data_IF_523855037574
#
_entry.id   IF_523855037574
#
_cell.length_a   1.000
_cell.length_b   1.000
_cell.length_c   1.000
_cell.angle_alpha   90.00
_cell.angle_beta   90.00
_cell.angle_gamma   90.00
#
_symmetry.space_group_name_H-M   'P 1'
#
loop_
_entity.id
_entity.type
_entity.pdbx_description
1 polymer ?
#
# COMPACT_ATOMS: atom_id res chain seq x y z
N UNK A 1 48.73 63.23 -10.24
CA UNK A 1 48.16 62.01 -10.77
C UNK A 1 48.24 61.26 -9.61
N UNK A 2 49.23 61.10 -8.85
CA UNK A 2 49.27 59.95 -7.66
C UNK A 2 47.97 60.22 -7.05
N UNK A 3 47.31 61.31 -6.90
CA UNK A 3 46.58 61.40 -5.40
C UNK A 3 44.76 60.81 -5.83
N UNK A 4 44.80 60.57 -7.67
CA UNK A 4 43.70 59.87 -7.74
C UNK A 4 43.73 58.41 -7.88
N UNK A 5 44.86 57.86 -7.97
CA UNK A 5 44.76 56.31 -7.48
C UNK A 5 44.69 55.67 -6.30
N UNK A 6 44.60 56.90 -5.31
CA UNK A 6 44.34 56.19 -3.84
C UNK A 6 43.17 55.73 -4.22
N UNK A 7 42.24 57.30 -4.30
CA UNK A 7 40.78 56.92 -4.34
C UNK A 7 40.54 55.63 -4.94
N UNK A 8 40.50 55.40 -6.05
CA UNK A 8 40.12 54.82 -6.90
C UNK A 8 40.43 53.36 -6.47
N UNK A 9 41.57 53.03 -5.72
CA UNK A 9 42.10 52.15 -4.73
C UNK A 9 40.92 51.65 -3.84
N UNK A 10 40.41 53.04 -2.67
CA UNK A 10 39.34 52.73 -2.16
C UNK A 10 38.55 52.58 -2.34
N UNK A 11 37.84 52.53 -3.42
CA UNK A 11 36.63 52.57 -3.95
C UNK A 11 36.35 50.79 -4.45
N UNK A 12 37.59 50.23 -4.80
CA UNK A 12 37.28 48.98 -5.17
C UNK A 12 36.96 48.01 -4.21
N UNK A 13 38.32 48.23 -3.07
CA UNK A 13 37.99 47.71 -1.88
C UNK A 13 36.61 47.81 -1.41
N UNK A 14 35.70 48.63 -1.00
CA UNK A 14 34.50 49.21 -0.41
C UNK A 14 33.83 47.73 -1.85
N UNK A 15 33.79 48.19 -3.07
CA UNK A 15 33.14 47.66 -3.31
C UNK A 15 33.08 46.10 -3.54
N UNK A 16 34.31 45.69 -3.42
CA UNK A 16 34.54 43.84 -3.24
C UNK A 16 34.07 43.54 -1.90
N UNK A 17 34.13 44.34 -1.03
CA UNK A 17 33.63 43.59 -0.09
C UNK A 17 32.18 43.48 0.43
N UNK A 18 31.58 44.57 -0.05
CA UNK A 18 30.16 44.90 0.05
C UNK A 18 29.62 43.80 -0.84
N UNK A 19 30.20 43.07 -2.00
CA UNK A 19 29.76 42.19 -3.06
C UNK A 19 29.99 40.90 -2.12
N UNK A 20 31.39 40.52 -1.43
CA UNK A 20 31.36 39.11 -0.36
C UNK A 20 30.55 39.66 0.88
N UNK A 21 29.80 40.67 0.88
CA UNK A 21 28.88 40.48 2.13
C UNK A 21 27.09 40.29 1.71
N UNK A 22 27.23 40.66 0.49
CA UNK A 22 25.82 40.27 -0.07
C UNK A 22 25.84 39.08 -0.74
N UNK A 23 27.26 38.06 -1.23
CA UNK A 23 27.19 37.05 -1.48
C UNK A 23 27.24 36.03 -0.17
N UNK A 24 27.69 36.32 0.94
CA UNK A 24 27.81 35.85 2.00
C UNK A 24 26.04 35.54 3.05
N UNK A 25 25.94 37.13 2.72
CA UNK A 25 24.20 37.14 3.30
C UNK A 25 23.10 36.21 2.46
N UNK A 26 23.20 36.31 0.73
CA UNK A 26 22.65 35.16 0.13
C UNK A 26 23.02 33.88 0.31
N UNK A 27 24.52 33.39 0.28
CA UNK A 27 24.48 32.08 0.88
C UNK A 27 23.75 31.63 2.29
N UNK A 28 24.21 32.51 3.04
CA UNK A 28 23.65 32.31 3.99
C UNK A 28 21.81 32.18 3.97
N UNK A 29 20.73 32.81 3.41
CA UNK A 29 19.47 32.93 2.90
C UNK A 29 19.05 31.55 2.47
N UNK A 30 20.13 30.92 1.42
CA UNK A 30 19.91 29.57 0.61
C UNK A 30 20.67 28.69 2.35
N UNK A 31 20.57 28.92 3.17
CA UNK A 31 20.97 27.97 4.48
C UNK A 31 19.81 28.14 5.27
N UNK A 32 18.83 27.95 4.73
CA UNK A 32 17.53 28.07 5.71
C UNK A 32 17.74 26.82 6.37
N UNK A 33 17.44 26.32 7.37
CA UNK A 33 17.61 25.45 7.88
C UNK A 33 16.64 24.22 7.15
N UNK A 34 17.18 23.01 6.43
CA UNK A 34 16.08 22.30 6.44
C UNK A 34 14.96 21.87 7.04
N UNK A 35 13.91 22.89 7.28
CA UNK A 35 12.90 21.76 7.96
C UNK A 35 12.97 20.94 7.91
N UNK A 36 13.40 20.14 8.97
CA UNK A 36 13.42 18.49 8.82
C UNK A 36 11.68 18.29 8.92
N UNK A 37 11.02 17.70 7.84
CA UNK A 37 9.87 17.29 8.01
C UNK A 37 9.93 15.95 8.73
N UNK A 38 9.56 15.69 9.82
CA UNK A 38 9.38 14.46 10.93
C UNK A 38 9.33 13.38 10.10
N UNK A 39 10.26 12.20 9.72
CA UNK A 39 10.37 11.22 9.30
C UNK A 39 9.22 10.48 9.84
N UNK A 40 8.09 10.09 8.91
CA UNK A 40 6.56 9.30 9.29
C UNK A 40 7.06 7.49 9.72
N UNK A 41 6.58 7.14 10.86
CA UNK A 41 7.18 5.87 10.86
C UNK A 41 5.90 5.30 10.51
N UNK A 42 6.26 4.09 9.60
CA UNK A 42 4.44 3.03 8.83
C UNK A 42 5.53 1.75 9.82
N UNK A 43 4.53 1.38 9.92
CA UNK A 43 4.36 -0.27 9.79
C UNK A 43 3.08 -0.86 9.17
N UNK A 44 4.62 -2.35 8.15
CA UNK A 44 3.56 -3.08 7.13
C UNK A 44 3.31 -4.26 7.76
N UNK A 45 1.78 -4.57 8.15
CA UNK A 45 1.40 -6.05 8.35
C UNK A 45 0.96 -6.88 7.79
N UNK A 46 1.47 -7.67 7.08
CA UNK A 46 1.68 -8.78 6.03
C UNK A 46 0.90 -10.03 6.45
N UNK A 47 -0.58 -10.25 6.29
CA UNK A 47 -0.85 -11.85 6.96
C UNK A 47 -1.20 -12.51 6.09
N UNK A 48 0.02 -13.44 6.20
CA UNK A 48 0.66 -14.49 5.17
C UNK A 48 -0.27 -15.68 4.95
N UNK A 49 0.21 -16.73 4.26
CA UNK A 49 -0.68 -18.13 4.02
C UNK A 49 -0.71 -18.84 5.54
N UNK A 50 -1.71 -19.68 5.32
CA UNK A 50 -2.12 -20.54 6.72
C UNK A 50 -1.58 -22.12 6.49
N UNK A 51 -1.44 -22.54 5.38
CA UNK A 51 -0.25 -23.49 5.31
C UNK A 51 1.00 -23.56 4.01
N UNK A 52 1.61 -24.63 4.31
CA UNK A 52 2.93 -24.43 3.60
C UNK A 52 2.48 -25.48 1.77
N UNK A 53 1.33 -26.44 2.56
CA UNK A 53 0.98 -27.23 1.07
C UNK A 53 0.05 -26.34 -0.19
N UNK A 54 0.61 -26.40 -0.79
CA UNK A 54 -0.11 -25.38 -2.42
C UNK A 54 -1.12 -26.18 -2.34
N UNK A 55 -1.63 -27.27 -2.25
CA UNK A 55 -2.71 -28.22 -2.65
C UNK A 55 -3.60 -27.85 -1.67
N UNK A 56 -3.82 -27.12 -0.95
CA UNK A 56 -4.24 -26.81 0.68
C UNK A 56 -5.49 -25.53 -0.08
N UNK A 57 -6.33 -25.70 -1.09
CA UNK A 57 -7.47 -24.45 -1.58
C UNK A 57 -6.72 -23.79 -2.36
N UNK A 58 -6.13 -22.09 -1.69
CA UNK A 58 -5.76 -21.38 -2.29
C UNK A 58 -4.14 -21.16 -2.06
N UNK A 59 -4.16 -21.83 -1.14
CA UNK A 59 -2.19 -21.74 -0.79
C UNK A 59 -1.21 -21.44 -1.87
N UNK A 60 -1.34 -22.42 -2.86
CA UNK A 60 -0.68 -22.50 -3.67
C UNK A 60 -0.29 -20.99 -4.54
N UNK A 61 -1.37 -19.98 -4.58
CA UNK A 61 -1.13 -18.46 -5.00
C UNK A 61 -1.17 -18.06 -3.67
N UNK A 62 -1.29 -18.34 -2.72
CA UNK A 62 -1.01 -17.30 -1.62
C UNK A 62 0.34 -17.20 -1.15
N UNK A 63 1.37 -18.24 -1.42
CA UNK A 63 2.67 -18.94 -1.06
C UNK A 63 3.48 -17.98 -1.87
N UNK A 64 2.88 -17.66 -3.49
CA UNK A 64 3.62 -17.28 -4.43
C UNK A 64 3.23 -15.45 -4.35
N UNK A 65 2.23 -14.85 -3.73
CA UNK A 65 2.38 -13.70 -3.47
C UNK A 65 3.43 -13.84 -1.95
N UNK A 66 3.09 -14.14 -1.31
CA UNK A 66 4.30 -13.95 -0.14
C UNK A 66 5.56 -13.74 -0.77
N UNK A 67 6.15 -14.45 -1.52
CA UNK A 67 7.47 -15.22 -2.15
C UNK A 67 7.71 -13.35 -2.75
N UNK A 68 6.84 -13.08 -3.58
CA UNK A 68 6.50 -11.17 -4.41
C UNK A 68 6.64 -10.79 -4.00
N UNK A 69 6.05 -10.75 -2.53
CA UNK A 69 6.03 -9.86 -1.70
C UNK A 69 7.34 -8.98 -1.01
N UNK A 70 7.84 -10.42 -0.84
CA UNK A 70 9.36 -10.77 0.27
C UNK A 70 10.03 -10.03 -0.62
N UNK A 71 10.42 -9.98 -1.86
CA UNK A 71 11.03 -9.51 -3.58
C UNK A 71 10.86 -8.20 -3.48
N UNK A 72 9.78 -7.54 -3.85
CA UNK A 72 9.44 -6.69 -4.45
C UNK A 72 8.56 -5.51 -3.41
N UNK A 73 8.21 -6.43 -2.18
CA UNK A 73 7.76 -5.59 -1.53
C UNK A 73 8.64 -4.40 -0.48
N UNK A 74 9.29 -5.89 0.25
CA UNK A 74 10.03 -5.78 1.34
C UNK A 74 11.51 -4.39 0.90
N UNK A 75 11.26 -3.14 0.98
CA UNK A 75 12.48 -2.27 1.35
C UNK A 75 13.61 -2.10 2.09
N UNK A 76 14.75 -2.80 1.55
CA UNK A 76 15.44 -2.46 3.09
C UNK A 76 15.70 -0.76 3.58
N UNK A 77 15.86 0.22 2.39
CA UNK A 77 15.99 1.12 3.27
C UNK A 77 14.71 2.13 1.57
N UNK A 78 14.22 3.64 2.62
CA UNK A 78 13.11 4.42 2.19
C UNK A 78 14.03 6.00 2.51
N UNK A 79 13.77 6.56 1.49
CA UNK A 79 13.94 8.03 1.62
C UNK A 79 12.69 8.92 2.08
N UNK A 80 12.73 9.18 3.76
CA UNK A 80 11.31 10.25 3.88
C UNK A 80 10.60 9.69 4.64
N UNK A 81 10.33 8.22 4.47
CA UNK A 81 10.05 7.37 5.43
C UNK A 81 10.64 6.31 6.14
N UNK A 82 10.26 5.91 7.20
CA UNK A 82 10.87 4.92 7.71
C UNK A 82 9.30 3.67 8.31
N UNK A 83 10.07 2.75 7.57
CA UNK A 83 9.09 1.11 7.38
C UNK A 83 9.63 0.20 7.96
N UNK A 84 8.72 -0.37 8.92
CA UNK A 84 9.22 -1.63 9.39
C UNK A 84 7.96 -2.84 9.16
N UNK A 85 8.21 -4.04 8.74
CA UNK A 85 7.64 -5.12 8.30
C UNK A 85 7.29 -6.32 9.23
N UNK A 86 5.86 -6.86 9.66
CA UNK A 86 5.82 -7.57 10.77
C UNK A 86 4.65 -8.45 9.31
N UNK A 87 5.82 -9.78 9.24
CA UNK A 87 5.05 -10.89 8.79
C UNK A 87 3.90 -11.87 9.43
N UNK A 88 3.14 -12.05 9.40
CA UNK A 88 2.17 -12.93 10.59
C UNK A 88 1.88 -13.78 9.38
N UNK A 89 2.57 -15.30 10.13
CA UNK A 89 2.34 -16.43 9.44
C UNK A 89 1.71 -17.78 10.34
N UNK A 90 0.93 -18.96 10.22
CA UNK A 90 0.73 -19.87 10.70
C UNK A 90 2.40 -20.30 10.86
N UNK A 91 2.38 -21.30 12.16
CA UNK A 91 3.56 -21.79 12.85
C UNK A 91 4.65 -22.54 11.60
N UNK A 92 3.89 -23.75 10.55
CA UNK A 92 4.80 -24.38 9.76
C UNK A 92 4.85 -23.29 8.89
N UNK A 93 4.21 -22.25 7.87
CA UNK A 93 4.99 -21.22 7.09
C UNK A 93 5.69 -20.55 7.62
N UNK A 94 6.21 -20.49 8.74
CA UNK A 94 6.85 -19.30 9.41
C UNK A 94 8.38 -19.71 9.68
N UNK A 95 8.40 -20.95 10.13
CA UNK A 95 9.14 -22.16 10.38
C UNK A 95 9.94 -22.60 8.89
N UNK A 96 8.84 -22.33 8.18
CA UNK A 96 9.84 -22.83 6.61
C UNK A 96 10.55 -21.62 5.83
N UNK A 97 9.99 -20.17 6.08
CA UNK A 97 10.25 -19.15 5.70
C UNK A 97 11.35 -18.58 6.38
N UNK A 98 11.26 -18.70 7.77
CA UNK A 98 12.38 -18.33 8.54
C UNK A 98 13.32 -18.98 8.95
N UNK A 99 13.39 -20.34 8.44
CA UNK A 99 14.56 -21.23 8.26
C UNK A 99 15.90 -20.62 7.59
N UNK A 100 17.00 -21.21 8.02
CA UNK A 100 18.10 -20.43 7.85
C UNK A 100 18.42 -20.27 5.91
N UNK A 101 17.69 -21.52 5.04
CA UNK A 101 17.13 -21.09 3.70
C UNK A 101 16.04 -20.50 3.16
N UNK A 102 15.44 -20.21 4.37
CA UNK A 102 14.19 -19.33 3.92
C UNK A 102 14.35 -18.06 3.61
N UNK A 103 13.02 -17.58 3.03
CA UNK A 103 12.92 -16.18 1.80
C UNK A 103 13.13 -15.40 3.19
N UNK A 104 12.74 -15.17 4.40
CA UNK A 104 12.52 -13.53 5.42
C UNK A 104 13.71 -13.63 6.12
N UNK A 105 14.94 -14.80 6.20
CA UNK A 105 16.08 -15.00 6.78
C UNK A 105 16.47 -14.76 5.36
N UNK A 106 17.09 -14.55 4.71
CA UNK A 106 17.48 -14.19 2.65
C UNK A 106 17.24 -12.76 2.61
N UNK A 107 15.93 -12.29 2.87
CA UNK A 107 15.67 -10.67 3.01
C UNK A 107 16.29 -10.03 3.85
N UNK A 108 16.15 -11.16 5.03
CA UNK A 108 17.00 -9.80 6.24
C UNK A 108 18.02 -9.73 6.35
N UNK A 109 18.76 -10.97 5.55
CA UNK A 109 20.71 -10.57 5.62
C UNK A 109 20.55 -9.63 4.13
N UNK A 110 19.81 -9.77 3.12
CA UNK A 110 19.88 -8.48 2.23
C UNK A 110 19.93 -7.41 2.80
N UNK A 111 18.62 -7.01 3.23
CA UNK A 111 18.72 -5.62 4.12
C UNK A 111 19.98 -5.06 4.85
N UNK A 112 20.39 -6.09 5.55
CA UNK A 112 21.56 -5.82 6.52
C UNK A 112 22.57 -5.36 5.48
N UNK A 113 23.21 -6.12 4.61
CA UNK A 113 23.92 -5.87 3.64
C UNK A 113 23.99 -4.79 2.80
N UNK A 114 23.04 -4.31 2.30
CA UNK A 114 22.41 -3.30 1.86
C UNK A 114 22.78 -1.80 2.89
N UNK A 115 22.23 -2.58 3.97
CA UNK A 115 22.57 -1.11 4.92
C UNK A 115 24.03 -0.62 5.49
N UNK A 116 25.11 -2.07 5.38
CA UNK A 116 26.27 -1.70 5.62
C UNK A 116 27.13 -0.60 4.50
N UNK A 117 26.56 -0.93 3.28
CA UNK A 117 26.85 -0.52 1.79
C UNK A 117 26.42 0.93 2.20
N UNK A 118 24.97 0.88 2.38
CA UNK A 118 24.74 2.68 2.38
C UNK A 118 25.14 3.49 3.56
N UNK A 119 25.83 2.98 4.59
CA UNK A 119 26.44 3.49 6.10
C UNK A 119 28.17 3.76 5.78
N UNK A 120 28.57 3.14 4.67
CA UNK A 120 29.77 3.50 4.21
C UNK A 120 29.89 4.33 3.13
N UNK A 121 29.20 4.84 2.19
CA UNK A 121 28.41 5.58 1.63
C UNK A 121 27.81 7.09 1.73
N UNK A 122 27.56 6.89 2.72
CA UNK A 122 26.37 8.13 3.37
C UNK A 122 27.48 8.94 4.47
N UNK A 123 28.18 10.16 3.88
CA UNK A 123 28.59 11.43 4.61
C UNK A 123 27.61 11.77 5.06
N UNK A 124 26.69 12.01 6.45
CA UNK A 124 25.34 12.68 7.31
C UNK A 124 24.11 12.85 7.08
N UNK A 125 23.38 11.51 5.59
CA UNK A 125 22.14 11.06 5.86
C UNK A 125 21.85 10.22 6.80
N UNK A 126 20.66 10.56 7.20
CA UNK A 126 19.89 9.77 8.57
C UNK A 126 19.60 8.48 7.82
N UNK A 127 19.87 7.36 7.71
CA UNK A 127 19.43 5.84 7.61
C UNK A 127 18.69 5.45 8.30
N UNK A 128 17.15 5.30 8.72
CA UNK A 128 16.80 3.75 9.34
C UNK A 128 16.67 2.77 8.50
N UNK A 129 17.03 1.62 9.53
CA UNK A 129 17.23 -0.01 9.24
C UNK A 129 15.71 -0.26 9.21
N UNK A 130 15.23 -0.65 7.76
CA UNK A 130 14.05 -1.83 7.85
C UNK A 130 13.99 -3.12 8.78
N UNK A 131 13.16 -2.68 9.76
CA UNK A 131 13.04 -4.08 10.56
C UNK A 131 12.05 -5.18 9.86
N UNK A 132 12.29 -6.21 10.07
CA UNK A 132 11.44 -7.40 9.35
C UNK A 132 11.15 -8.17 10.54
N UNK A 133 10.19 -8.18 11.04
CA UNK A 133 10.00 -8.99 12.22
C UNK A 133 8.70 -10.47 11.71
N UNK A 134 8.54 -11.22 12.09
CA UNK A 134 8.18 -12.43 12.44
C UNK A 134 7.04 -12.67 12.99
N UNK A 135 5.49 -12.85 13.40
CA UNK A 135 4.83 -12.78 14.34
C UNK A 135 3.90 -14.37 13.59
N UNK A 136 3.44 -15.66 14.78
CA UNK A 136 2.87 -16.46 14.26
C UNK A 136 1.38 -16.53 14.82
N UNK A 137 0.51 -16.98 14.01
CA UNK A 137 -0.93 -16.50 14.64
C UNK A 137 -1.56 -18.42 13.99
N UNK A 138 -2.40 -18.32 14.71
CA UNK A 138 -3.22 -19.89 14.80
C UNK A 138 -4.33 -19.56 13.52
N UNK A 139 -4.55 -20.23 12.48
CA UNK A 139 -4.98 -20.35 11.87
C UNK A 139 -6.87 -20.42 11.69
N UNK A 140 -7.28 -19.04 12.49
CA UNK A 140 -9.02 -18.40 12.99
C UNK A 140 -8.97 -17.21 12.50
N UNK A 141 -9.98 -16.65 12.35
CA UNK A 141 -10.52 -15.03 11.98
C UNK A 141 -9.87 -14.61 10.79
N UNK A 142 -9.55 -15.60 9.78
CA UNK A 142 -9.10 -15.11 8.22
C UNK A 142 -8.08 -14.36 8.66
N UNK A 143 -7.21 -13.34 7.59
CA UNK A 143 -6.53 -12.84 8.00
C UNK A 143 -6.29 -11.45 8.96
N UNK A 144 -7.36 -11.04 9.33
CA UNK A 144 -7.82 -10.15 10.42
C UNK A 144 -7.02 -11.04 12.08
N UNK A 145 -7.24 -11.83 11.87
CA UNK A 145 -5.89 -12.36 12.86
C UNK A 145 -4.83 -11.80 13.08
N UNK A 146 -4.06 -11.40 12.15
CA UNK A 146 -2.61 -10.42 12.06
C UNK A 146 -2.79 -9.25 12.57
N UNK A 147 -3.70 -8.67 12.75
CA UNK A 147 -3.99 -7.11 12.96
C UNK A 147 -4.24 -7.61 14.79
N UNK A 148 -4.72 -7.89 14.99
CA UNK A 148 -5.26 -8.67 15.98
C UNK A 148 -4.07 -8.72 16.92
N UNK A 149 -3.53 -10.14 16.81
CA UNK A 149 -2.20 -10.47 17.37
C UNK A 149 -1.29 -9.27 17.43
N UNK A 150 -0.64 -8.91 16.56
CA UNK A 150 0.11 -7.52 16.25
C UNK A 150 -0.31 -6.34 17.07
N UNK A 151 -1.36 -6.15 17.17
CA UNK A 151 -1.96 -5.10 18.04
C UNK A 151 -2.21 -5.58 19.58
N UNK A 152 -2.06 -6.87 20.02
CA UNK A 152 -1.78 -7.17 21.64
C UNK A 152 -0.53 -7.70 21.86
N UNK A 153 0.32 -7.96 20.98
CA UNK A 153 2.17 -7.95 21.42
C UNK A 153 2.48 -6.62 21.29
N UNK A 154 2.32 -5.61 20.91
CA UNK A 154 3.17 -4.46 19.73
C UNK A 154 2.29 -3.34 20.71
N UNK A 155 3.16 -2.10 21.26
CA UNK A 155 2.08 -0.71 21.08
C UNK A 155 2.13 -0.07 20.30
N UNK A 156 1.78 -0.14 19.25
CA UNK A 156 1.34 0.04 17.70
C UNK A 156 1.85 1.87 17.74
N UNK A 157 0.78 2.20 18.73
CA UNK A 157 1.04 3.88 18.86
C UNK A 157 2.12 4.32 19.10
N UNK A 158 2.95 4.13 20.19
CA UNK A 158 3.90 4.51 20.63
C UNK A 158 4.62 4.46 19.61
N UNK A 159 5.32 3.43 18.83
CA UNK A 159 5.90 2.90 17.71
C UNK A 159 5.98 3.26 16.77
N UNK A 160 4.54 3.99 15.72
CA UNK A 160 4.51 4.14 14.24
C UNK A 160 3.64 5.36 14.68
N UNK A 161 3.77 5.95 13.53
CA UNK A 161 2.50 7.01 13.55
C UNK A 161 1.16 6.32 12.23
N UNK A 162 2.01 5.50 11.53
CA UNK A 162 0.93 4.83 10.32
C UNK A 162 1.12 2.91 10.26
N UNK A 163 0.03 2.50 9.53
CA UNK A 163 -0.39 1.15 9.90
C UNK A 163 -1.23 0.61 8.45
N UNK A 164 0.07 0.07 7.68
CA UNK A 164 -0.42 -0.35 6.52
C UNK A 164 -0.82 -2.06 6.36
N UNK A 165 -2.02 -2.89 6.62
CA UNK A 165 -1.95 -3.99 6.14
C UNK A 165 -2.23 -4.34 4.92
N UNK A 166 -1.47 -5.35 4.72
CA UNK A 166 -1.67 -6.30 3.37
C UNK A 166 -2.12 -7.99 4.03
N UNK A 167 -3.44 -8.23 2.84
CA UNK A 167 -3.56 -9.08 2.71
C UNK A 167 -3.35 -10.33 1.85
N UNK A 168 -2.71 -11.51 1.88
CA UNK A 168 -2.23 -12.40 1.47
C UNK A 168 -2.40 -12.98 0.19
N UNK A 169 -4.13 -12.89 -0.52
CA UNK A 169 -4.73 -12.78 -1.82
C UNK A 169 -4.28 -11.46 -2.47
N UNK A 170 -3.32 -10.61 -1.85
CA UNK A 170 -2.67 -9.77 -3.11
C UNK A 170 -1.56 -9.97 -3.46
N UNK A 171 -1.63 -9.93 -4.94
CA UNK A 171 -0.19 -9.92 -5.85
C UNK A 171 0.22 -7.89 -5.66
N UNK A 172 1.60 -8.02 -5.63
CA UNK A 172 2.02 -7.01 -5.69
C UNK A 172 3.05 -6.72 -4.23
N UNK A 173 4.08 -5.38 -4.58
CA UNK A 173 3.46 -4.46 -5.75
C UNK A 173 4.08 -4.24 -6.91
N UNK A 174 3.68 -4.14 -7.33
CA UNK A 174 4.04 -4.05 -9.14
C UNK A 174 4.73 -2.61 -9.42
N UNK A 175 5.98 -2.27 -9.53
CA UNK A 175 6.44 -0.67 -10.15
C UNK A 175 6.50 -0.99 -11.70
N UNK A 176 5.37 -0.49 -12.76
CA UNK A 176 5.22 -0.35 -13.98
C UNK A 176 5.50 1.00 -14.56
N UNK A 177 5.30 1.53 -15.50
CA UNK A 177 5.64 2.71 -16.68
C UNK A 177 4.90 3.39 -15.92
N UNK A 178 3.59 3.11 -15.71
CA UNK A 178 2.10 3.63 -15.56
C UNK A 178 1.88 3.36 -13.74
N UNK A 179 3.00 3.02 -13.36
CA UNK A 179 2.82 2.78 -11.56
C UNK A 179 2.30 4.13 -11.05
N UNK A 180 1.37 4.19 -10.23
CA UNK A 180 0.92 5.17 -9.60
C UNK A 180 2.00 6.06 -8.57
N UNK A 181 2.92 5.49 -7.99
CA UNK A 181 3.84 5.45 -7.51
C UNK A 181 4.90 6.09 -7.82
N UNK A 182 5.24 7.52 -7.53
CA UNK A 182 6.51 8.06 -7.91
C UNK A 182 8.18 7.42 -7.66
N UNK A 183 8.71 7.26 -8.80
CA UNK A 183 10.37 6.79 -8.71
C UNK A 183 10.79 7.55 -7.64
N UNK A 184 11.58 6.61 -6.88
CA UNK A 184 11.93 6.64 -5.70
C UNK A 184 11.21 6.85 -4.31
N UNK A 185 9.93 6.88 -4.50
CA UNK A 185 8.97 6.70 -3.37
C UNK A 185 8.73 5.21 -2.87
N UNK A 186 8.46 5.48 -1.78
CA UNK A 186 8.41 3.98 -1.02
C UNK A 186 6.79 3.62 -1.60
N UNK A 187 6.44 2.62 -1.72
CA UNK A 187 4.80 2.56 -2.32
C UNK A 187 3.65 2.40 -1.18
N UNK A 188 4.28 2.32 0.50
CA UNK A 188 3.13 2.86 1.16
C UNK A 188 2.91 4.04 0.96
N UNK A 189 3.56 4.94 0.63
CA UNK A 189 2.99 6.42 0.84
C UNK A 189 2.31 6.60 0.41
N UNK A 190 1.80 5.82 -1.05
CA UNK A 190 0.51 5.73 -1.74
C UNK A 190 -1.14 5.91 -1.12
N UNK A 191 -0.88 5.11 0.04
CA UNK A 191 -1.93 4.92 1.23
C UNK A 191 -2.02 5.77 2.32
N UNK A 192 -0.61 5.66 2.71
CA UNK A 192 -0.33 6.88 3.95
C UNK A 192 -0.18 7.89 3.92
N UNK A 193 0.06 9.17 2.76
CA UNK A 193 -0.08 10.24 2.49
C UNK A 193 -0.97 10.71 2.63
N UNK A 194 -2.52 10.05 1.99
CA UNK A 194 -3.59 10.65 1.96
C UNK A 194 -4.32 10.91 3.32
N UNK A 195 -4.00 10.33 4.20
CA UNK A 195 -4.34 9.98 5.43
C UNK A 195 -4.49 11.74 6.37
N UNK A 196 -5.01 11.75 7.08
CA UNK A 196 -5.13 13.37 7.26
C UNK A 196 -6.20 13.46 9.04
N UNK A 197 -6.50 14.48 9.25
CA UNK A 197 -7.05 14.37 10.73
C UNK A 197 -8.87 13.99 10.79
N UNK A 198 -8.98 14.35 8.82
CA UNK A 198 -10.47 13.64 8.68
C UNK A 198 -10.54 12.56 8.00
N UNK A 199 -9.20 12.28 7.21
CA UNK A 199 -9.24 11.27 6.51
C UNK A 199 -8.56 10.02 7.01
N UNK A 200 -9.34 9.08 8.03
CA UNK A 200 -8.74 8.18 8.83
C UNK A 200 -8.16 6.75 8.29
N UNK A 201 -8.74 6.64 7.14
CA UNK A 201 -8.60 4.93 6.52
C UNK A 201 -8.38 5.19 4.95
N UNK A 202 -7.53 4.49 3.75
CA UNK A 202 -7.18 4.98 3.04
C UNK A 202 -7.08 3.07 2.08
N UNK A 203 -8.04 2.96 1.17
CA UNK A 203 -8.03 1.33 1.13
C UNK A 203 -7.14 1.69 -0.48
N UNK A 204 -7.50 0.30 -1.30
CA UNK A 204 -6.97 0.48 -2.49
C UNK A 204 -8.44 0.79 -3.41
N UNK A 205 -9.63 0.20 -2.59
CA UNK A 205 -10.98 -0.01 -3.06
C UNK A 205 -11.48 1.41 -1.79
N UNK A 206 -13.05 1.81 -2.85
CA UNK A 206 -13.98 1.59 -2.07
C UNK A 206 -15.24 1.12 -2.30
N UNK A 207 -15.73 -0.13 -1.62
CA UNK A 207 -16.78 -0.55 -2.24
C UNK A 207 -18.23 -0.16 -1.74
N UNK A 208 -19.20 -0.11 -2.33
CA UNK A 208 -20.45 0.27 -1.87
C UNK A 208 -21.43 -0.23 -1.98
N UNK A 209 -22.59 0.42 -2.72
CA UNK A 209 -24.56 0.28 -2.60
C UNK A 209 -24.41 -1.41 -3.28
N UNK A 210 -24.92 -1.92 -2.61
CA UNK A 210 -25.53 -3.44 -3.04
C UNK A 210 -27.16 -2.99 -3.25
N UNK A 211 -27.61 -3.87 -3.90
CA UNK A 211 -29.65 -3.37 -4.24
C UNK A 211 -30.75 -2.25 -3.36
N UNK A 212 -29.63 -0.81 -3.34
CA UNK A 212 -29.84 0.47 -2.74
C UNK A 212 -29.71 0.92 -1.39
N UNK A 213 -28.68 -0.84 -0.83
CA UNK A 213 -28.06 -0.45 0.75
C UNK A 213 -26.85 -0.25 0.35
N UNK A 214 -26.77 1.29 0.54
CA UNK A 214 -25.02 2.14 0.60
C UNK A 214 -24.23 1.76 1.99
N UNK A 215 -23.10 0.78 2.10
CA UNK A 215 -22.30 0.95 2.98
C UNK A 215 -21.04 0.99 2.52
N UNK A 216 -20.69 2.44 2.30
CA UNK A 216 -19.35 2.28 1.86
C UNK A 216 -18.97 1.86 2.61
N UNK A 217 -17.26 1.36 2.62
CA UNK A 217 -16.64 0.96 3.24
C UNK A 217 -14.90 0.54 2.13
N UNK A 218 -14.30 1.00 2.43
CA UNK A 218 -12.94 0.24 2.44
C UNK A 218 -12.50 -1.17 2.16
N UNK A 219 -12.52 -2.23 1.02
CA UNK A 219 -12.37 -3.17 0.98
C UNK A 219 -11.23 -4.15 1.78
N UNK A 220 -11.21 -4.96 2.68
CA UNK A 220 -10.08 -5.37 3.66
C UNK A 220 -8.65 -6.36 3.42
N UNK A 221 -8.82 -5.78 2.24
CA UNK A 221 -7.43 -6.52 1.56
C UNK A 221 -5.72 -6.07 1.72
N UNK A 222 -6.44 -4.61 1.24
CA UNK A 222 -5.23 -3.07 1.49
C UNK A 222 -6.10 -2.30 1.83
N UNK A 223 -5.38 -1.77 3.34
CA UNK A 223 -5.43 -0.51 3.60
C UNK A 223 -4.54 -0.04 4.48
N UNK A 224 -4.63 1.23 4.55
CA UNK A 224 -3.72 1.92 5.62
C UNK A 224 -4.79 2.75 6.59
N UNK A 225 -4.02 2.94 7.72
CA UNK A 225 -4.64 3.87 9.04
C UNK A 225 -3.62 4.69 9.51
N UNK A 226 -3.73 5.72 10.83
CA UNK A 226 -3.17 6.11 11.61
C UNK A 226 -3.51 5.47 12.37
N UNK A 227 -2.19 4.85 13.63
CA UNK A 227 -2.06 4.28 14.52
C UNK A 227 -3.21 5.28 15.67
N UNK A 228 -3.45 5.64 15.79
CA UNK A 228 -4.73 6.71 16.73
C UNK A 228 -5.58 6.03 16.17
N UNK A 229 -6.25 5.74 14.76
CA UNK A 229 -7.35 5.02 14.25
C UNK A 229 -7.33 3.70 14.56
N UNK A 230 -6.64 2.93 14.98
CA UNK A 230 -6.02 1.40 15.52
C UNK A 230 -7.11 1.60 17.16
N UNK A 231 -7.00 2.34 17.61
CA UNK A 231 -7.49 2.54 19.02
C UNK A 231 -8.68 2.89 19.32
N UNK A 232 -9.20 3.63 18.32
CA UNK A 232 -10.49 3.82 18.37
C UNK A 232 -11.38 2.57 17.70
N UNK A 233 -10.39 2.02 16.80
CA UNK A 233 -11.14 0.78 16.14
C UNK A 233 -11.09 -0.42 16.94
N UNK A 234 -10.38 -0.63 18.05
CA UNK A 234 -10.09 -1.82 18.77
C UNK A 234 -11.50 -1.25 19.82
N UNK A 235 -11.50 -0.10 20.24
CA UNK A 235 -12.51 0.30 21.54
C UNK A 235 -13.52 0.10 20.92
N UNK A 236 -14.37 0.23 19.36
CA UNK A 236 -15.27 -0.09 19.09
C UNK A 236 -15.33 -1.94 18.57
N UNK A 237 -14.64 -2.63 19.30
CA UNK A 237 -14.70 -3.66 18.27
C UNK A 237 -14.72 -4.31 17.52
N UNK A 238 -14.03 -3.64 16.27
CA UNK A 238 -13.98 -3.83 14.82
C UNK A 238 -12.92 -4.57 14.80
N UNK A 239 -11.76 -5.02 14.89
CA UNK A 239 -10.66 -5.27 15.85
C UNK A 239 -11.07 -6.31 16.58
N UNK A 240 -11.48 -8.14 16.48
CA UNK A 240 -11.91 -8.24 17.62
C UNK A 240 -11.23 -9.66 17.59
N UNK A 241 -11.37 -10.38 18.80
CA UNK A 241 -11.14 -12.19 18.45
C UNK A 241 -12.99 -12.32 18.14
N UNK A 242 -12.48 -13.58 17.34
CA UNK A 242 -14.00 -13.80 16.17
C UNK A 242 -14.15 -15.37 16.78
N UNK A 243 -13.40 -15.40 18.04
CA UNK A 243 -14.00 -17.09 18.66
C UNK A 243 -13.90 -17.95 17.65
N UNK A 244 -14.36 -19.81 17.62
CA UNK A 244 -14.43 -20.58 16.84
C UNK A 244 -15.74 -20.65 15.85
N UNK A 245 -16.50 -19.84 15.80
CA UNK A 245 -17.50 -20.52 14.37
C UNK A 245 -18.08 -18.43 14.31
N UNK A 246 -17.15 -18.39 13.27
CA UNK A 246 -18.05 -16.86 12.88
C UNK A 246 -18.21 -17.48 11.04
N UNK A 247 -19.44 -16.77 10.83
CA UNK A 247 -19.55 -17.45 9.49
C UNK A 247 -18.79 -15.86 8.54
N UNK A 248 -18.40 -16.16 7.55
CA UNK A 248 -17.26 -15.73 6.44
C UNK A 248 -18.12 -14.24 6.65
N UNK A 249 -19.32 -14.11 6.61
CA UNK A 249 -20.46 -12.89 5.98
C UNK A 249 -20.16 -12.46 7.60
N UNK A 250 -20.54 -12.26 8.91
CA UNK A 250 -20.48 -12.07 10.05
C UNK A 250 -18.94 -11.57 10.41
N UNK A 251 -17.32 -11.89 9.74
CA UNK A 251 -16.52 -11.26 10.10
C UNK A 251 -16.64 -10.00 8.98
N UNK A 252 -16.78 -10.35 7.94
CA UNK A 252 -16.82 -9.29 6.86
C UNK A 252 -17.98 -8.20 7.50
N UNK A 253 -19.09 -8.52 7.77
CA UNK A 253 -19.93 -6.92 8.34
C UNK A 253 -19.36 -6.48 9.59
N UNK A 254 -18.60 -6.96 10.34
CA UNK A 254 -18.15 -6.34 11.65
C UNK A 254 -16.61 -5.89 11.40
N UNK A 255 -15.42 -6.67 10.64
CA UNK A 255 -14.38 -6.09 10.22
C UNK A 255 -14.37 -4.68 9.55
N UNK A 256 -14.68 -5.46 7.73
CA UNK A 256 -14.55 -4.66 6.86
C UNK A 256 -15.95 -3.88 6.86
N UNK A 257 -16.60 -3.63 6.45
CA UNK A 257 -18.09 -2.72 6.84
C UNK A 257 -17.94 -2.27 7.82
N UNK A 258 -17.66 -2.61 8.91
CA UNK A 258 -18.08 -2.31 10.36
C UNK A 258 -16.56 -1.09 10.71
N UNK A 259 -15.46 -1.48 10.33
CA UNK A 259 -14.36 -0.38 10.64
C UNK A 259 -15.01 0.35 10.00
N UNK A 260 -14.97 1.01 8.58
CA UNK A 260 -15.28 2.35 7.59
C UNK A 260 -16.69 2.47 8.53
N UNK A 261 -18.06 2.04 8.98
CA UNK A 261 -18.96 2.54 8.99
C UNK A 261 -18.66 3.38 10.24
N UNK A 262 -17.81 2.66 11.15
CA UNK A 262 -17.33 3.42 12.62
C UNK A 262 -16.91 4.90 12.37
N UNK A 263 -15.94 5.05 11.65
CA UNK A 263 -15.30 6.03 10.84
C UNK A 263 -16.23 7.51 10.44
N UNK A 264 -17.29 6.79 9.84
CA UNK A 264 -18.20 7.33 9.02
C UNK A 264 -19.20 8.07 9.83
N UNK A 265 -19.34 7.67 11.14
CA UNK A 265 -19.96 7.57 11.83
C UNK A 265 -19.96 8.37 12.83
N UNK A 266 -18.60 8.69 13.18
CA UNK A 266 -17.97 9.39 14.15
C UNK A 266 -17.43 10.88 13.85
N UNK A 267 -17.90 11.12 12.07
CA UNK A 267 -17.63 12.25 11.38
C UNK A 267 -16.37 12.08 10.59
N UNK A 268 -15.47 11.33 10.73
CA UNK A 268 -14.13 10.77 9.46
C UNK A 268 -15.11 10.78 8.10
N UNK A 269 -13.59 10.88 7.22
CA UNK A 269 -13.87 10.23 5.78
C UNK A 269 -12.91 8.85 5.63
N UNK A 270 -13.44 8.26 4.79
CA UNK A 270 -11.97 6.70 4.36
C UNK A 270 -11.89 7.50 2.88
N UNK A 271 -11.12 6.79 2.16
CA UNK A 271 -10.61 7.43 0.89
C UNK A 271 -10.07 6.03 0.34
N UNK A 272 -10.17 5.89 -1.45
CA UNK A 272 -9.22 4.71 -1.93
C UNK A 272 -7.94 6.02 -2.15
N UNK A 273 -6.85 5.02 -2.51
CA UNK A 273 -5.67 5.72 -2.58
C UNK A 273 -5.18 5.95 -4.36
N UNK A 274 -5.53 5.51 -5.25
CA UNK A 274 -5.60 6.20 -6.34
C UNK A 274 -6.54 5.95 -7.71
N UNK A 275 -7.18 4.84 -7.38
CA UNK A 275 -8.54 4.54 -8.05
C UNK A 275 -9.92 5.32 -7.69
N UNK A 276 -11.00 5.73 -9.25
CA UNK A 276 -11.79 6.22 -9.06
C UNK A 276 -12.66 6.01 -9.96
N UNK A 277 -13.74 5.46 -9.93
CA UNK A 277 -14.56 5.29 -11.73
C UNK A 277 -14.19 6.53 -12.09
N UNK A 278 -14.10 7.88 -11.93
CA UNK A 278 -14.22 8.73 -13.01
C UNK A 278 -12.69 9.03 -13.43
N UNK A 279 -11.74 9.00 -12.71
CA UNK A 279 -10.69 9.55 -12.69
C UNK A 279 -9.35 8.54 -12.35
N UNK A 280 -8.34 8.21 -13.38
CA UNK A 280 -6.59 7.56 -12.23
C UNK A 280 -6.07 8.30 -11.81
N UNK A 281 -5.64 7.97 -10.69
CA UNK A 281 -4.29 9.02 -9.63
C UNK A 281 -5.20 9.80 -8.82
N UNK A 282 -6.73 10.25 -8.76
CA UNK A 282 -7.55 10.63 -8.12
C UNK A 282 -8.24 9.68 -6.58
N UNK A 283 -7.82 10.00 -5.82
CA UNK A 283 -8.00 9.82 -4.50
C UNK A 283 -9.84 9.94 -4.34
N UNK A 284 -10.96 8.92 -4.33
CA UNK A 284 -12.13 9.14 -3.83
C UNK A 284 -12.09 9.06 -2.39
N UNK A 285 -12.85 10.23 -2.11
CA UNK A 285 -13.03 10.77 -0.55
C UNK A 285 -14.64 10.54 0.16
N UNK A 286 -14.82 9.54 0.77
CA UNK A 286 -16.50 9.37 1.43
C UNK A 286 -16.54 9.38 2.87
N UNK A 287 -17.62 10.32 3.01
CA UNK A 287 -17.88 10.81 4.59
C UNK A 287 -19.51 10.66 4.69
N UNK A 288 -20.17 11.58 5.73
CA UNK A 288 -21.40 11.39 6.19
C UNK A 288 -22.48 12.23 4.56
N UNK A 289 -21.76 12.93 3.95
CA UNK A 289 -22.35 13.96 3.22
C UNK A 289 -22.43 13.78 2.23
N UNK A 290 -21.34 12.95 1.49
CA UNK A 290 -21.32 12.28 0.27
C UNK A 290 -21.36 10.79 -0.12
N UNK A 291 -22.07 9.78 0.92
CA UNK A 291 -22.60 8.67 0.64
C UNK A 291 -22.61 7.85 -0.51
N UNK A 292 -23.14 8.50 -1.60
CA UNK A 292 -23.63 8.31 -2.38
C UNK A 292 -22.69 8.26 -3.69
N UNK A 293 -21.51 8.69 -3.31
CA UNK A 293 -20.40 8.53 -4.33
C UNK A 293 -19.88 7.37 -4.22
N UNK A 294 -20.33 6.66 -3.28
CA UNK A 294 -19.58 5.33 -3.23
C UNK A 294 -20.16 4.08 -4.23
N UNK A 295 -21.72 4.43 -4.30
CA UNK A 295 -22.21 4.05 -5.65
C UNK A 295 -21.84 3.17 -6.99
N UNK A 296 -20.62 4.40 -7.33
CA UNK A 296 -20.04 4.56 -8.36
C UNK A 296 -18.64 4.08 -8.41
N UNK A 297 -18.04 3.77 -7.07
CA UNK A 297 -16.51 3.04 -6.97
C UNK A 297 -16.31 1.67 -6.92
N UNK A 298 -17.77 0.38 -7.20
CA UNK A 298 -17.45 -1.01 -7.37
C UNK A 298 -16.81 -1.27 -8.13
N UNK A 299 -15.28 -1.38 -7.49
CA UNK A 299 -14.32 -2.03 -7.97
C UNK A 299 -14.56 -3.33 -9.06
N UNK A 300 -13.65 -3.65 -10.02
CA UNK A 300 -13.73 -4.05 -11.10
C UNK A 300 -14.30 -5.24 -11.05
N UNK A 301 -14.70 -6.33 -10.30
CA UNK A 301 -15.08 -8.01 -9.56
C UNK A 301 -16.39 -7.71 -9.84
N UNK A 302 -17.12 -6.92 -9.39
CA UNK A 302 -18.84 -7.12 -9.56
C UNK A 302 -18.88 -6.25 -10.42
N UNK A 303 -18.57 -5.24 -11.04
CA UNK A 303 -18.93 -4.62 -12.36
C UNK A 303 -18.67 -5.77 -13.56
N UNK A 304 -17.39 -6.02 -13.68
CA UNK A 304 -17.11 -7.75 -14.67
C UNK A 304 -18.34 -8.55 -14.30
N UNK A 305 -18.78 -8.31 -12.91
CA UNK A 305 -19.81 -10.22 -13.06
C UNK A 305 -20.95 -9.84 -13.19
N UNK A 306 -21.67 -8.57 -13.58
CA UNK A 306 -22.59 -8.23 -14.61
C UNK A 306 -22.24 -7.66 -16.16
N UNK A 307 -20.99 -7.34 -16.65
CA UNK A 307 -20.75 -7.25 -17.42
C UNK A 307 -20.29 -8.52 -18.32
N UNK A 308 -20.14 -9.75 -17.62
CA UNK A 308 -19.91 -10.84 -18.22
C UNK A 308 -21.09 -11.60 -18.47
N UNK A 309 -22.21 -11.36 -18.56
CA UNK A 309 -23.78 -11.57 -18.67
C UNK A 309 -24.43 -11.14 -19.69
N UNK A 310 -23.33 -10.28 -20.31
CA UNK A 310 -24.17 -9.38 -21.58
C UNK A 310 -23.14 -8.85 -22.67
N UNK A 311 -21.82 -9.29 -22.97
CA UNK A 311 -20.90 -8.76 -23.61
C UNK A 311 -20.60 -9.87 -24.97
N UNK A 312 -20.76 -9.50 -25.98
CA UNK A 312 -20.75 -10.20 -27.32
C UNK A 312 -19.49 -9.20 -27.91
N UNK A 313 -18.20 -9.92 -27.76
CA UNK A 313 -17.05 -9.68 -27.85
C UNK A 313 -16.96 -9.06 -29.36
N UNK A 314 -17.49 -8.58 -30.12
CA UNK A 314 -17.76 -7.77 -31.29
C UNK A 314 -17.59 -6.07 -30.99
N UNK A 315 -17.95 -5.85 -29.61
CA UNK A 315 -18.20 -4.41 -29.25
C UNK A 315 -16.82 -3.68 -28.31
N UNK A 316 -16.16 -4.37 -27.91
CA UNK A 316 -14.65 -3.76 -27.66
C UNK A 316 -13.92 -3.23 -28.41
N UNK A 317 -13.85 -3.37 -29.43
CA UNK A 317 -12.93 -2.32 -30.94
C UNK A 317 -13.10 -1.35 -31.08
N UNK A 318 -14.67 -0.34 -30.35
CA UNK A 318 -15.12 0.52 -31.48
C UNK A 318 -14.59 2.03 -29.87
N UNK A 319 -14.64 1.30 -28.66
CA UNK A 319 -13.92 2.34 -27.83
C UNK A 319 -13.17 3.31 -27.20
N UNK A 320 -11.76 3.58 -27.82
CA UNK A 320 -10.72 4.25 -27.51
C UNK A 320 -10.70 5.57 -28.01
N UNK A 321 -11.57 6.40 -28.29
CA UNK A 321 -12.82 7.03 -28.39
C UNK A 321 -13.07 8.48 -27.49
N UNK A 322 -14.08 7.77 -26.60
CA UNK A 322 -14.79 8.58 -25.75
C UNK A 322 -14.81 7.67 -24.36
N UNK A 323 -14.08 8.09 -23.28
CA UNK A 323 -14.26 8.29 -21.70
C UNK A 323 -13.97 6.60 -21.88
N UNK A 324 -13.24 6.06 -20.51
CA UNK A 324 -13.17 4.97 -19.81
C UNK A 324 -14.22 4.49 -19.74
N UNK A 325 -14.72 3.92 -20.04
CA UNK A 325 -15.84 3.12 -19.21
C UNK A 325 -15.79 1.93 -18.35
N UNK A 326 -16.59 1.88 -17.43
CA UNK A 326 -16.78 1.19 -15.93
C UNK A 326 -16.10 -0.02 -16.14
N UNK A 327 -15.55 -0.66 -17.61
CA UNK A 327 -15.82 -2.62 -17.44
C UNK A 327 -14.69 -2.61 -17.92
N UNK A 328 -13.34 -2.11 -18.42
CA UNK A 328 -12.15 -2.85 -18.77
C UNK A 328 -11.26 -3.08 -17.63
N UNK A 329 -10.79 -4.15 -17.73
CA UNK A 329 -9.55 -4.14 -16.68
C UNK A 329 -8.40 -3.53 -17.30
N UNK A 330 -7.53 -2.90 -16.29
CA UNK A 330 -6.43 -2.31 -17.11
C UNK A 330 -5.39 -3.34 -17.12
N UNK A 331 -4.59 -3.14 -17.63
CA UNK A 331 -3.12 -3.88 -17.77
C UNK A 331 -2.43 -3.99 -16.03
N UNK A 332 -2.33 -4.71 -15.57
CA UNK A 332 -1.41 -4.60 -14.32
C UNK A 332 -0.30 -3.42 -14.33
N UNK A 333 0.32 -2.76 -15.01
CA UNK A 333 0.72 -2.12 -15.01
C UNK A 333 0.63 -0.10 -14.07
N UNK A 334 -0.90 -0.75 -14.56
CA UNK A 334 -1.55 0.73 -13.73
C UNK A 334 -2.50 0.27 -12.27
N UNK A 335 -1.87 -1.00 -12.10
CA UNK A 335 -2.22 -1.18 -10.63
C UNK A 335 -1.03 -1.42 -9.50
N UNK A 336 -0.94 -0.94 -8.79
CA UNK A 336 0.23 -1.25 -7.62
C UNK A 336 0.76 -2.36 -6.79
N UNK A 337 -1.15 -2.70 -6.49
CA UNK A 337 -1.38 -4.07 -6.06
C UNK A 337 -2.81 -4.48 -6.49
N UNK A 338 -3.06 -6.12 -6.59
CA UNK A 338 -4.04 -6.86 -7.78
C UNK A 338 -4.66 -7.80 -6.80
N UNK A 339 -6.14 -7.55 -6.69
CA UNK A 339 -6.41 -8.34 -5.57
C UNK A 339 -6.54 -9.98 -6.41
N UNK A 340 -5.72 -10.74 -6.17
CA UNK A 340 -6.46 -12.05 -6.72
C UNK A 340 -7.49 -12.85 -6.00
N UNK A 341 -8.61 -13.18 -6.65
CA UNK A 341 -9.84 -13.65 -6.11
C UNK A 341 -10.39 -14.54 -6.88
N UNK A 342 -11.68 -14.05 -7.81
CA UNK A 342 -11.83 -15.09 -8.37
C UNK A 342 -11.46 -15.02 -9.92
N UNK A 343 -10.81 -14.11 -10.40
CA UNK A 343 -10.79 -13.15 -11.29
C UNK A 343 -8.91 -13.30 -11.47
N UNK A 344 -8.24 -13.85 -12.72
CA UNK A 344 -7.15 -13.25 -12.70
C UNK A 344 -6.68 -13.20 -13.88
N UNK A 345 -6.18 -11.74 -14.52
CA UNK A 345 -5.73 -11.47 -15.63
C UNK A 345 -4.71 -12.12 -16.13
N UNK A 346 -4.37 -12.42 -17.10
CA UNK A 346 -3.19 -12.82 -17.46
C UNK A 346 -1.91 -12.56 -17.69
N UNK A 347 -1.63 -11.05 -17.58
CA UNK A 347 -0.61 -10.62 -17.21
C UNK A 347 -0.25 -10.77 -15.47
N UNK A 348 -0.89 -11.00 -14.88
CA UNK A 348 -1.09 -10.85 -13.60
C UNK A 348 -0.58 -12.24 -13.28
N UNK A 349 -1.10 -13.41 -13.89
CA UNK A 349 -0.78 -14.94 -13.86
C UNK A 349 0.81 -14.86 -14.41
N UNK A 350 0.95 -14.79 -15.58
CA UNK A 350 2.53 -14.28 -16.33
C UNK A 350 3.38 -14.13 -14.85
N UNK A 351 3.43 -12.66 -14.58
CA UNK A 351 4.17 -12.09 -14.13
C UNK A 351 4.26 -12.85 -12.00
N UNK A 352 3.20 -12.95 -11.83
CA UNK A 352 3.02 -13.98 -10.58
C UNK A 352 3.63 -15.48 -10.69
N UNK A 353 4.02 -16.06 -11.90
CA UNK A 353 4.20 -17.03 -11.69
C UNK A 353 3.55 -18.53 -12.00
N UNK A 354 1.59 -17.55 -11.91
CA UNK A 354 0.98 -18.95 -10.80
C UNK A 354 0.67 -20.30 -11.96
N UNK A 355 -0.05 -21.34 -11.41
CA UNK A 355 0.08 -22.34 -12.36
C UNK A 355 -1.05 -22.63 -12.45
N UNK A 356 -1.40 -22.43 -13.51
CA UNK A 356 -2.50 -22.22 -14.46
C UNK A 356 -3.46 -23.07 -14.20
N UNK A 357 -3.22 -24.63 -14.40
CA UNK A 357 -3.96 -25.56 -13.89
C UNK A 357 -4.31 -25.54 -12.19
N UNK A 358 -3.74 -25.48 -11.49
CA UNK A 358 -4.26 -25.36 -10.19
C UNK A 358 -5.26 -23.96 -9.96
N UNK A 359 -5.17 -22.93 -10.79
CA UNK A 359 -6.35 -21.65 -10.63
C UNK A 359 -7.03 -22.34 -11.37
N UNK A 360 -6.88 -23.30 -12.37
CA UNK A 360 -8.57 -23.74 -13.20
C UNK A 360 -9.52 -24.85 -11.94
N UNK A 361 -8.68 -25.72 -11.46
CA UNK A 361 -8.58 -26.49 -10.27
C UNK A 361 -9.89 -25.45 -9.27
N UNK A 362 -9.11 -24.72 -9.19
CA UNK A 362 -9.94 -24.00 -7.53
C UNK A 362 -10.64 -23.11 -8.11
N UNK A 363 -11.12 -23.44 -9.53
CA UNK A 363 -12.52 -22.27 -10.31
C UNK A 363 -12.29 -20.71 -9.82
N UNK A 364 -11.17 -20.57 -10.38
CA UNK A 364 -10.21 -19.08 -11.33
C UNK A 364 -11.57 -19.21 -12.64
N UNK A 365 -11.22 -18.09 -12.84
CA UNK A 365 -11.70 -17.89 -14.13
C UNK A 365 -10.75 -17.12 -14.68
N UNK A 366 -10.39 -17.50 -15.74
CA UNK A 366 -8.64 -17.28 -16.59
C UNK A 366 -9.39 -16.39 -17.47
N UNK A 367 -8.60 -15.01 -17.77
CA UNK A 367 -8.86 -14.27 -19.24
C UNK A 367 -7.90 -14.19 -19.85
N UNK A 368 -8.05 -14.43 -21.46
CA UNK A 368 -6.72 -14.22 -21.95
C UNK A 368 -6.76 -12.83 -22.25
N UNK A 369 -5.73 -11.91 -21.77
CA UNK A 369 -5.31 -11.10 -22.77
C UNK A 369 -5.36 -11.22 -24.25
N UNK A 370 -6.97 -10.38 -24.65
CA UNK A 370 -6.51 -10.36 -25.88
C UNK A 370 -5.35 -9.76 -26.46
N UNK A 371 -4.11 -10.24 -26.90
CA UNK A 371 -3.03 -9.84 -28.04
C UNK A 371 -3.84 -8.57 -28.69
N UNK A 372 -3.49 -7.46 -28.17
CA UNK A 372 -3.74 -5.90 -28.74
C UNK A 372 -2.50 -5.53 -29.48
N UNK A 373 -2.26 -6.60 -30.49
CA UNK A 373 -0.99 -6.26 -31.47
C UNK A 373 -1.47 -4.52 -32.35
#
# INVERSE_FOLDING_TARGET
MEFDRSKRAKRLAIAGTVCLLMIYHWLSQLRRPISTIPVKRTVIIYSGPTSIHDTDGKNFMYLKNLDYFLQHGVSCSSVGVEVDYIIVLTRDVADQYSSTDGLITKKKQECKDEMTTLRARAIGIPFHESFIDVMIRQNRCYDMESIRIVSQQRDLQKEYDNLVFVNCGMAGPKFGPNSPVPSGTHWSQLFTAPLTDSVRMVGLSINGCVKHQCRPHVQSFLYAISTQTLQLLLSEKRIYDCGDETSRIFVINLYEIGMSKTLINKGYSIASAYLNNEELGKSLIVNQTNLHLATNDLWVEDSLRNATMTIDQSSLKRSFGGGIGTKDILPWDYYMFFKVSRFVPYDVQSEMEYDVDLLSKNKFQLFPISAAD
#
